data_IF_748708362894
#
_entry.id   IF_748708362894
#
_cell.length_a   1.000
_cell.length_b   1.000
_cell.length_c   1.000
_cell.angle_alpha   90.00
_cell.angle_beta   90.00
_cell.angle_gamma   90.00
#
_symmetry.space_group_name_H-M   'P 1'
#
loop_
_entity.id
_entity.type
_entity.pdbx_description
1 polymer ?
#
# COMPACT_ATOMS: atom_id res chain seq x y z
N UNK A 1 -0.76 -20.41 -80.01
CA UNK A 1 0.84 -19.89 -79.41
C UNK A 1 0.38 -19.13 -78.19
N UNK A 2 0.93 -19.66 -77.26
CA UNK A 2 1.00 -19.44 -75.93
C UNK A 2 1.45 -18.72 -75.87
N UNK A 3 0.76 -18.03 -74.40
CA UNK A 3 1.42 -17.06 -73.42
C UNK A 3 1.14 -17.18 -72.29
N UNK A 4 2.43 -17.45 -71.12
CA UNK A 4 2.48 -18.28 -70.37
C UNK A 4 1.96 -17.10 -68.87
N UNK A 5 1.21 -17.57 -68.07
CA UNK A 5 0.58 -16.35 -66.98
C UNK A 5 1.18 -15.48 -66.03
N UNK A 6 0.78 -14.78 -65.87
CA UNK A 6 1.28 -13.73 -64.62
C UNK A 6 1.41 -14.21 -63.03
N UNK A 7 1.96 -14.80 -62.36
CA UNK A 7 2.03 -14.93 -61.08
C UNK A 7 1.41 -13.74 -59.94
N UNK A 8 0.87 -13.39 -59.56
CA UNK A 8 0.34 -12.53 -58.28
C UNK A 8 0.90 -12.66 -56.95
N UNK A 9 1.56 -11.92 -56.72
CA UNK A 9 2.41 -11.64 -55.41
C UNK A 9 1.14 -11.60 -54.43
N UNK A 10 0.35 -12.42 -54.09
CA UNK A 10 -0.24 -12.01 -52.53
C UNK A 10 0.87 -11.84 -51.60
N UNK A 11 1.15 -10.65 -50.91
CA UNK A 11 1.74 -10.10 -49.83
C UNK A 11 1.01 -10.58 -48.51
N UNK A 12 1.39 -12.02 -48.11
CA UNK A 12 0.64 -12.14 -46.51
C UNK A 12 0.93 -10.92 -45.82
N UNK A 13 0.31 -9.94 -45.33
CA UNK A 13 0.06 -9.61 -44.39
C UNK A 13 0.45 -10.56 -42.69
N UNK A 14 1.42 -10.45 -42.47
CA UNK A 14 1.90 -10.83 -40.86
C UNK A 14 0.78 -9.81 -40.01
N UNK A 15 -0.39 -10.23 -39.67
CA UNK A 15 -1.13 -9.83 -38.65
C UNK A 15 -0.21 -10.10 -37.21
N UNK A 16 0.33 -9.13 -37.06
CA UNK A 16 0.86 -9.60 -35.13
C UNK A 16 -0.47 -9.81 -34.08
N UNK A 17 -0.13 -11.19 -34.42
CA UNK A 17 -1.45 -11.83 -33.17
C UNK A 17 -0.85 -11.00 -31.88
N UNK A 18 -1.77 -9.89 -31.69
CA UNK A 18 -2.09 -9.86 -29.71
C UNK A 18 -2.34 -10.90 -28.99
N UNK A 19 -1.14 -11.35 -28.36
CA UNK A 19 -1.17 -12.73 -27.47
C UNK A 19 -2.50 -11.89 -26.82
N UNK A 20 -4.15 -12.47 -26.38
CA UNK A 20 -4.75 -12.80 -25.54
C UNK A 20 -4.25 -13.25 -24.41
N UNK A 21 -4.47 -12.05 -23.09
CA UNK A 21 -3.94 -12.53 -21.95
C UNK A 21 -4.92 -13.97 -21.79
N UNK A 22 -4.17 -15.17 -21.56
CA UNK A 22 -5.61 -16.28 -20.86
C UNK A 22 -5.70 -15.55 -19.50
N UNK A 23 -6.81 -15.00 -18.93
CA UNK A 23 -7.35 -14.53 -17.72
C UNK A 23 -7.01 -15.31 -16.25
N UNK A 24 -6.57 -16.72 -16.54
CA UNK A 24 -5.98 -17.53 -15.54
C UNK A 24 -4.78 -17.23 -14.95
N UNK A 25 -3.83 -16.44 -15.23
CA UNK A 25 -2.35 -16.22 -15.20
C UNK A 25 -2.02 -15.09 -14.81
N UNK A 26 -3.10 -14.13 -14.93
CA UNK A 26 -3.01 -12.41 -15.51
C UNK A 26 -2.98 -12.11 -13.89
N UNK A 27 -1.80 -10.51 -13.70
CA UNK A 27 -1.89 -9.64 -12.23
C UNK A 27 -3.29 -9.52 -11.76
N UNK A 28 -4.15 -9.32 -12.64
CA UNK A 28 -5.43 -9.24 -12.37
C UNK A 28 -5.74 -10.53 -11.44
N UNK A 29 -5.91 -11.78 -12.23
CA UNK A 29 -6.24 -13.02 -11.43
C UNK A 29 -5.40 -13.17 -9.88
N UNK A 30 -3.80 -12.71 -10.12
CA UNK A 30 -3.21 -12.75 -8.61
C UNK A 30 -3.57 -11.98 -7.53
N UNK A 31 -4.01 -10.44 -7.84
CA UNK A 31 -4.41 -9.72 -6.74
C UNK A 31 -5.90 -10.22 -6.24
N UNK A 32 -6.76 -10.28 -7.13
CA UNK A 32 -8.26 -11.48 -6.47
C UNK A 32 -7.77 -12.52 -5.80
N UNK A 33 -7.09 -13.49 -6.12
CA UNK A 33 -6.46 -14.83 -5.40
C UNK A 33 -6.02 -14.48 -4.04
N UNK A 34 -4.91 -13.25 -4.16
CA UNK A 34 -4.65 -12.72 -2.54
C UNK A 34 -5.85 -11.92 -1.84
N UNK A 35 -6.46 -11.51 -2.38
CA UNK A 35 -8.04 -10.45 -1.77
C UNK A 35 -8.14 -11.90 -0.77
N UNK A 36 -8.82 -12.94 -1.77
CA UNK A 36 -9.61 -14.05 -1.51
C UNK A 36 -9.09 -14.52 -0.46
N UNK A 37 -7.99 -14.77 -0.10
CA UNK A 37 -7.53 -15.25 0.67
C UNK A 37 -6.88 -14.81 2.06
N UNK A 38 -6.31 -13.76 1.37
CA UNK A 38 -5.51 -13.03 2.39
C UNK A 38 -6.53 -11.61 3.17
N UNK A 39 -7.61 -11.35 2.29
CA UNK A 39 -8.38 -10.28 2.88
C UNK A 39 -9.67 -10.56 3.99
N UNK A 40 -9.83 -11.81 4.26
CA UNK A 40 -10.60 -12.73 4.93
C UNK A 40 -10.60 -11.85 6.28
N UNK A 41 -11.56 -11.41 6.89
CA UNK A 41 -11.90 -10.57 8.28
C UNK A 41 -10.67 -9.32 8.22
N UNK A 42 -10.19 -9.23 7.16
CA UNK A 42 -9.54 -7.79 7.16
C UNK A 42 -9.96 -6.47 6.67
N UNK A 43 -10.12 -4.87 7.79
CA UNK A 43 -10.30 -3.94 7.19
C UNK A 43 -10.47 -3.50 5.88
N UNK A 44 -11.63 -3.16 5.60
CA UNK A 44 -11.64 -2.31 4.04
C UNK A 44 -10.62 -1.67 3.39
N UNK A 45 -9.69 -1.05 4.67
CA UNK A 45 -8.23 -0.71 4.23
C UNK A 45 -7.50 -1.42 3.63
N UNK A 46 -7.44 -2.41 3.75
CA UNK A 46 -6.44 -3.66 3.50
C UNK A 46 -6.54 -3.72 2.43
N UNK A 47 -8.02 -4.05 1.59
CA UNK A 47 -8.20 -4.02 0.21
C UNK A 47 -7.63 -3.28 -0.55
N UNK A 48 -8.33 -1.86 0.03
CA UNK A 48 -7.90 -0.39 -0.38
C UNK A 48 -6.52 -0.09 -1.27
N UNK A 49 -5.13 -0.99 0.19
CA UNK A 49 -4.25 -0.33 -0.06
C UNK A 49 -3.59 -1.79 -1.14
N UNK A 50 -4.07 -2.74 -1.14
CA UNK A 50 -3.28 -3.79 -2.23
C UNK A 50 -4.03 -3.41 -3.53
N UNK A 51 -4.65 -2.85 -3.40
CA UNK A 51 -5.50 -2.42 -4.84
C UNK A 51 -4.32 -1.12 -5.92
N UNK A 52 -4.45 -0.30 -4.44
CA UNK A 52 -3.02 0.94 -4.95
C UNK A 52 -2.05 0.63 -5.10
N UNK A 53 -1.15 -0.45 -4.72
CA UNK A 53 -0.19 -0.72 -4.31
C UNK A 53 0.16 -1.60 -6.16
N UNK A 54 -0.94 -2.66 -6.35
CA UNK A 54 -0.93 -3.11 -7.51
C UNK A 54 -0.92 -2.39 -8.56
N UNK A 55 -2.21 -1.55 -8.17
CA UNK A 55 -2.46 -0.18 -9.27
C UNK A 55 -1.48 0.48 -9.89
N UNK A 56 -0.25 0.91 -9.09
CA UNK A 56 0.96 1.25 -9.42
C UNK A 56 1.76 0.35 -10.53
N UNK A 57 1.76 -0.61 -10.08
CA UNK A 57 2.34 -1.68 -10.72
C UNK A 57 1.72 -1.82 -12.59
N UNK A 58 0.58 -1.68 -12.27
CA UNK A 58 -0.56 -1.84 -13.53
C UNK A 58 0.07 -0.36 -14.50
N UNK A 59 -0.13 1.07 -13.77
CA UNK A 59 -0.15 2.61 -14.29
C UNK A 59 1.08 2.02 -15.20
N UNK A 60 2.16 1.79 -14.22
CA UNK A 60 3.75 1.63 -15.18
C UNK A 60 3.87 0.73 -16.26
N UNK A 61 3.75 -0.42 -16.04
CA UNK A 61 4.39 -1.61 -16.97
C UNK A 61 3.04 -2.26 -17.89
N UNK A 62 1.73 -1.93 -17.34
CA UNK A 62 0.40 -2.22 -18.61
C UNK A 62 0.21 -3.99 -17.05
N UNK A 63 -0.74 -4.05 -17.92
CA UNK A 63 -1.74 -5.36 -17.45
C UNK A 63 -0.75 -6.70 -18.17
N UNK A 64 -0.10 -7.60 -17.57
CA UNK A 64 0.43 -8.56 -17.78
C UNK A 64 0.04 -9.97 -17.20
N UNK A 65 0.53 -10.90 -17.96
CA UNK A 65 0.51 -12.10 -17.43
C UNK A 65 1.78 -12.47 -16.43
N UNK A 66 1.62 -13.34 -15.15
CA UNK A 66 2.69 -13.32 -14.13
C UNK A 66 4.46 -13.75 -14.84
N UNK A 67 4.01 -14.72 -15.84
CA UNK A 67 5.50 -14.81 -16.59
C UNK A 67 6.07 -13.81 -17.52
N UNK A 68 5.26 -12.83 -17.52
CA UNK A 68 6.00 -11.89 -18.61
C UNK A 68 6.35 -11.02 -17.92
N UNK A 69 5.79 -10.42 -16.52
CA UNK A 69 6.83 -9.60 -15.71
C UNK A 69 8.10 -10.04 -15.77
N UNK A 70 9.45 -9.10 -16.12
CA UNK A 70 10.69 -9.34 -16.34
C UNK A 70 11.40 -8.31 -15.29
N UNK A 71 12.55 -8.52 -14.67
CA UNK A 71 13.69 -8.33 -14.20
C UNK A 71 13.36 -6.36 -14.01
N UNK A 72 13.63 -5.95 -15.79
CA UNK A 72 13.17 -4.93 -15.90
C UNK A 72 11.95 -4.01 -15.62
N UNK A 73 10.89 -5.07 -15.36
CA UNK A 73 9.68 -4.40 -15.13
C UNK A 73 9.90 -4.11 -13.64
N UNK A 74 10.67 -4.79 -12.67
CA UNK A 74 10.93 -4.07 -11.34
C UNK A 74 11.73 -3.28 -11.25
N UNK A 75 12.96 -3.22 -11.89
CA UNK A 75 13.78 -1.97 -11.83
C UNK A 75 12.65 -0.03 -12.29
N UNK A 76 12.38 -0.85 -13.70
CA UNK A 76 11.52 0.60 -14.70
C UNK A 76 10.08 0.88 -13.17
N UNK A 77 9.71 -0.23 -12.29
CA UNK A 77 8.74 -0.09 -11.27
C UNK A 77 9.25 0.70 -9.91
N UNK A 78 10.07 0.47 -9.91
CA UNK A 78 11.40 1.11 -8.51
C UNK A 78 11.34 2.48 -9.03
N UNK A 79 11.95 3.14 -10.40
CA UNK A 79 12.37 4.06 -10.68
C UNK A 79 11.05 5.16 -10.80
N UNK A 80 9.52 4.56 -11.61
CA UNK A 80 8.60 4.92 -11.74
C UNK A 80 8.26 5.59 -10.51
N UNK A 81 7.98 4.76 -8.85
CA UNK A 81 7.43 5.12 -7.56
C UNK A 81 8.17 6.42 -6.96
N UNK A 82 9.53 6.32 -7.28
CA UNK A 82 10.94 7.73 -6.80
C UNK A 82 9.83 8.73 -8.15
N UNK A 83 10.20 8.75 -8.99
CA UNK A 83 9.72 10.21 -10.11
C UNK A 83 8.39 10.61 -9.08
N UNK A 84 7.34 9.71 -9.18
CA UNK A 84 6.34 9.93 -8.42
C UNK A 84 6.25 10.68 -6.92
N UNK A 85 7.76 10.66 -6.27
CA UNK A 85 7.77 11.43 -5.27
C UNK A 85 8.00 11.05 -3.74
N UNK A 86 7.84 9.29 -3.90
CA UNK A 86 6.91 8.24 -3.15
C UNK A 86 8.82 8.42 -1.93
N UNK A 87 8.86 8.56 -0.64
CA UNK A 87 9.79 7.83 -0.29
C UNK A 87 10.00 6.56 -0.29
N UNK A 88 11.97 6.17 0.04
CA UNK A 88 11.85 4.77 0.20
C UNK A 88 11.22 3.87 1.13
N UNK A 89 10.88 4.26 2.33
CA UNK A 89 10.13 3.37 2.79
C UNK A 89 8.56 3.32 2.51
N UNK A 90 7.81 4.19 1.53
CA UNK A 90 6.80 4.30 0.97
C UNK A 90 6.80 2.86 -0.22
N UNK A 91 8.13 2.86 -1.22
CA UNK A 91 8.32 2.15 -2.00
C UNK A 91 8.62 1.10 -1.23
N UNK A 92 8.96 0.75 -0.59
CA UNK A 92 9.32 -0.45 0.20
C UNK A 92 7.97 -1.49 0.43
N UNK A 93 6.95 -0.72 1.52
CA UNK A 93 6.17 -1.19 1.55
C UNK A 93 5.32 -1.17 0.13
N UNK A 94 5.19 -0.56 -0.42
CA UNK A 94 4.31 -1.20 -2.21
C UNK A 94 5.01 -2.66 -2.84
N UNK A 95 6.31 -2.04 -2.78
CA UNK A 95 7.00 -3.49 -3.08
C UNK A 95 6.70 -4.80 -2.47
N UNK A 96 6.95 -4.19 -1.19
CA UNK A 96 6.40 -5.35 -0.08
C UNK A 96 5.28 -6.25 -1.04
N UNK A 97 3.67 -5.56 -0.98
CA UNK A 97 2.67 -5.90 -1.08
C UNK A 97 2.92 -6.22 -2.58
N UNK A 98 3.18 -5.87 -3.32
CA UNK A 98 3.22 -6.56 -4.94
C UNK A 98 4.17 -7.73 -5.08
N UNK A 99 5.33 -7.98 -4.16
CA UNK A 99 5.97 -9.49 -4.04
C UNK A 99 5.21 -10.43 -3.34
N UNK A 100 4.47 -9.71 -2.26
CA UNK A 100 3.71 -10.99 -1.73
C UNK A 100 2.21 -11.44 -2.51
N UNK A 101 1.92 -10.54 -3.19
CA UNK A 101 0.95 -11.03 -4.48
C UNK A 101 1.49 -11.68 -5.26
N UNK A 102 2.64 -11.16 -6.10
CA UNK A 102 3.21 -11.99 -7.21
C UNK A 102 3.39 -13.92 -6.17
N UNK A 103 4.00 -13.62 -4.93
CA UNK A 103 4.60 -14.69 -4.26
C UNK A 103 3.34 -16.04 -4.19
N UNK A 104 2.29 -15.15 -3.44
CA UNK A 104 1.08 -15.79 -3.44
C UNK A 104 0.35 -17.13 -4.87
N UNK A 105 0.42 -16.02 -5.59
CA UNK A 105 0.18 -16.26 -7.07
C UNK A 105 0.48 -17.26 -7.74
N UNK A 106 2.42 -16.80 -7.70
CA UNK A 106 2.98 -18.19 -8.05
C UNK A 106 2.54 -19.17 -7.68
N UNK A 107 2.38 -19.41 -6.26
CA UNK A 107 2.22 -20.87 -5.71
C UNK A 107 0.98 -21.82 -5.93
N UNK A 108 -0.20 -20.28 -5.98
CA UNK A 108 -1.95 -21.00 -5.98
C UNK A 108 -1.85 -21.71 -7.28
N UNK A 109 -0.79 -20.93 -8.50
CA UNK A 109 -0.93 -21.17 -9.71
C UNK A 109 -0.24 -22.42 -10.67
N UNK A 110 0.68 -22.57 -9.76
CA UNK A 110 1.32 -23.79 -9.76
C UNK A 110 2.66 -23.54 -10.98
N UNK A 111 3.07 -22.00 -10.86
CA UNK A 111 4.31 -21.85 -11.86
C UNK A 111 5.46 -21.99 -10.99
N UNK A 112 6.04 -22.48 -12.17
CA UNK A 112 7.73 -22.64 -11.97
C UNK A 112 8.45 -21.22 -12.77
N UNK A 113 8.30 -19.88 -11.62
CA UNK A 113 8.75 -18.76 -12.04
C UNK A 113 9.11 -18.29 -10.94
N UNK A 114 10.54 -17.79 -11.13
CA UNK A 114 11.27 -16.67 -9.84
C UNK A 114 10.44 -15.58 -9.97
N UNK A 115 10.17 -14.45 -8.83
CA UNK A 115 9.30 -13.60 -8.73
C UNK A 115 10.44 -12.65 -9.13
N UNK A 116 9.75 -11.52 -10.28
CA UNK A 116 10.69 -10.88 -10.65
C UNK A 116 10.98 -8.98 -9.58
N UNK A 117 10.02 -9.34 -8.53
CA UNK A 117 10.18 -7.65 -7.65
C UNK A 117 10.85 -8.76 -6.59
N UNK A 118 11.20 -9.69 -6.50
CA UNK A 118 11.92 -10.18 -4.82
C UNK A 118 13.21 -9.19 -5.63
N UNK A 119 13.83 -9.10 -4.44
CA UNK A 119 15.46 -8.65 -3.89
C UNK A 119 15.76 -7.22 -5.21
N UNK A 120 14.72 -6.58 -5.19
CA UNK A 120 14.95 -5.01 -5.83
C UNK A 120 15.71 -4.53 -4.80
N UNK A 121 16.92 -3.72 -5.48
CA UNK A 121 17.39 -2.81 -4.41
C UNK A 121 16.61 -1.32 -4.36
N UNK A 122 16.48 -0.66 -3.42
CA UNK A 122 16.57 0.54 -3.31
C UNK A 122 16.59 0.73 -1.77
N UNK A 123 17.36 2.38 -1.96
CA UNK A 123 17.60 3.00 -0.28
C UNK A 123 16.56 3.56 -0.05
N UNK A 124 15.99 2.49 1.55
CA UNK A 124 14.40 2.93 2.03
C UNK A 124 15.06 4.45 2.84
N UNK A 125 15.95 5.00 2.98
CA UNK A 125 15.78 6.45 3.41
C UNK A 125 15.64 7.19 2.85
N UNK A 126 15.80 7.30 1.36
CA UNK A 126 16.29 8.21 0.22
C UNK A 126 14.40 9.09 0.78
N UNK A 127 14.27 9.88 0.35
CA UNK A 127 13.41 11.05 0.71
C UNK A 127 12.56 10.80 1.82
N UNK A 128 12.78 10.28 2.66
CA UNK A 128 12.30 10.06 4.53
C UNK A 128 13.13 11.32 5.01
N UNK A 129 12.03 12.23 5.44
CA UNK A 129 12.16 13.38 6.34
C UNK A 129 12.24 13.50 7.47
N UNK A 130 13.62 13.13 8.48
CA UNK A 130 13.30 13.13 9.68
C UNK A 130 12.42 13.79 10.77
N UNK A 131 11.80 13.38 11.64
CA UNK A 131 10.68 14.52 12.27
C UNK A 131 11.36 15.22 13.39
N UNK A 132 11.54 16.32 13.42
CA UNK A 132 11.86 17.07 14.22
C UNK A 132 11.40 17.42 15.48
N UNK A 133 11.43 16.44 17.04
CA UNK A 133 11.03 16.77 18.06
C UNK A 133 10.28 17.98 18.62
N UNK A 134 8.83 18.45 18.55
CA UNK A 134 8.63 19.69 19.26
C UNK A 134 9.23 20.20 20.06
N UNK A 135 9.59 21.44 20.40
CA UNK A 135 10.37 21.67 21.38
C UNK A 135 9.06 22.31 22.70
N UNK A 136 9.53 21.87 23.91
CA UNK A 136 8.91 22.34 25.16
C UNK A 136 8.53 23.46 25.61
N UNK A 137 9.03 24.58 24.74
CA UNK A 137 8.79 26.07 24.73
C UNK A 137 7.09 26.19 23.91
N UNK A 138 7.12 25.30 22.46
CA UNK A 138 6.10 25.33 21.74
C UNK A 138 4.55 24.44 22.37
N UNK A 139 5.24 23.73 23.03
CA UNK A 139 4.06 22.79 23.96
C UNK A 139 3.79 23.17 25.23
N UNK A 140 4.20 23.84 25.59
CA UNK A 140 3.62 24.84 26.63
C UNK A 140 3.05 25.91 26.42
N UNK A 141 3.14 26.98 25.16
CA UNK A 141 2.30 27.65 24.72
C UNK A 141 1.01 27.18 23.92
N UNK A 142 1.28 25.65 23.58
CA UNK A 142 -0.04 25.65 23.08
C UNK A 142 -1.14 24.63 23.85
N UNK A 143 -0.32 24.31 24.80
CA UNK A 143 -0.95 24.16 25.94
C UNK A 143 -1.92 25.46 26.93
N UNK A 144 -1.09 26.32 27.08
CA UNK A 144 -1.96 27.46 27.61
C UNK A 144 -3.02 27.47 26.85
N UNK A 145 -2.75 28.01 25.41
CA UNK A 145 -4.04 28.57 23.90
C UNK A 145 -5.30 27.48 24.48
N UNK A 146 -4.97 26.03 24.54
CA UNK A 146 -5.87 25.13 25.22
C UNK A 146 -7.01 25.73 26.16
N UNK A 147 -5.60 25.75 27.27
CA UNK A 147 -6.52 26.02 28.32
C UNK A 147 -7.70 27.29 28.47
N UNK A 148 -6.83 28.58 27.84
CA UNK A 148 -8.09 29.40 27.69
C UNK A 148 -9.00 29.30 26.44
N UNK A 149 -8.83 28.46 25.44
CA UNK A 149 -10.29 28.00 24.89
C UNK A 149 -11.03 27.02 25.48
N UNK A 150 -10.91 26.30 26.19
CA UNK A 150 -11.88 25.73 27.41
C UNK A 150 -12.64 24.59 26.35
N UNK A 151 -12.53 23.87 25.27
CA UNK A 151 -13.79 23.12 24.94
C UNK A 151 -12.67 21.93 24.55
N UNK A 152 -13.79 20.89 23.95
CA UNK A 152 -13.39 19.43 23.96
C UNK A 152 -12.10 19.22 22.84
N UNK A 153 -12.07 19.65 21.85
CA UNK A 153 -10.56 19.62 20.65
C UNK A 153 -9.56 19.73 21.41
N UNK A 154 -9.10 21.11 22.22
CA UNK A 154 -8.46 21.56 23.25
C UNK A 154 -7.80 20.62 24.05
N UNK A 155 -8.64 20.42 24.97
CA UNK A 155 -8.80 19.34 25.86
C UNK A 155 -8.27 17.70 25.69
N UNK A 156 -8.51 17.17 24.21
CA UNK A 156 -8.03 16.59 23.93
C UNK A 156 -6.89 16.08 23.54
N UNK A 157 -6.24 17.55 22.48
CA UNK A 157 -5.03 18.06 22.71
C UNK A 157 -4.38 17.64 23.69
N UNK A 158 -4.79 18.23 24.52
CA UNK A 158 -3.88 18.61 26.29
C UNK A 158 -3.44 16.89 26.69
N UNK A 159 -4.48 16.10 26.22
CA UNK A 159 -4.69 15.01 26.78
C UNK A 159 -3.65 13.88 25.86
N UNK A 160 -3.82 14.32 24.92
CA UNK A 160 -2.89 13.15 23.91
C UNK A 160 -1.57 14.04 24.36
N UNK A 161 -0.83 15.13 24.79
CA UNK A 161 0.04 15.84 24.79
C UNK A 161 0.86 15.54 26.28
N UNK A 162 -0.15 15.27 26.78
CA UNK A 162 0.27 14.54 28.05
C UNK A 162 0.75 13.13 28.50
N UNK A 163 -0.72 12.57 27.85
CA UNK A 163 -0.18 10.57 27.67
C UNK A 163 0.32 10.23 26.79
N UNK A 164 0.46 10.92 25.23
CA UNK A 164 1.07 10.15 24.39
C UNK A 164 0.20 9.25 23.45
N UNK A 165 -0.87 9.33 23.75
CA UNK A 165 -2.14 8.23 23.07
C UNK A 165 -2.42 8.69 21.75
N UNK A 166 -2.88 7.82 21.07
CA UNK A 166 -2.95 8.14 19.45
C UNK A 166 -4.40 8.97 19.30
N UNK A 167 -4.32 9.49 18.34
CA UNK A 167 -5.43 10.86 18.29
C UNK A 167 -7.21 10.03 18.40
N UNK A 168 -6.84 8.67 17.69
CA UNK A 168 -7.99 7.92 17.63
C UNK A 168 -8.60 7.10 18.90
N UNK A 169 -7.47 7.25 19.64
CA UNK A 169 -7.61 6.50 21.15
C UNK A 169 -8.27 6.85 21.93
N UNK A 170 -7.61 8.54 21.97
CA UNK A 170 -8.20 10.15 22.63
C UNK A 170 -9.43 10.13 22.54
N UNK A 171 -9.51 10.36 21.11
CA UNK A 171 -11.14 10.65 20.55
C UNK A 171 -12.30 9.98 20.86
N UNK A 172 -11.82 8.79 20.77
CA UNK A 172 -13.03 7.55 20.92
C UNK A 172 -12.55 7.19 22.79
N UNK A 173 -12.54 7.55 23.55
CA UNK A 173 -12.80 7.98 25.32
C UNK A 173 -14.39 7.78 25.58
N UNK A 174 -14.79 7.37 26.17
CA UNK A 174 -15.97 7.21 27.50
C UNK A 174 -15.69 8.19 28.59
N UNK A 175 -16.32 8.36 29.15
CA UNK A 175 -16.49 8.74 30.53
C UNK A 175 -15.94 7.70 31.64
N UNK A 176 -16.13 6.35 31.38
CA UNK A 176 -16.27 5.58 31.97
C UNK A 176 -14.75 4.44 31.82
N UNK A 177 -13.61 5.29 31.07
CA UNK A 177 -12.22 4.70 30.35
C UNK A 177 -11.42 5.35 31.71
N UNK A 178 -11.88 6.42 32.05
CA UNK A 178 -11.57 7.51 33.24
C UNK A 178 -11.52 7.08 34.56
N UNK A 179 -10.24 6.06 35.34
CA UNK A 179 -11.00 5.25 36.61
C UNK A 179 -9.56 5.90 37.60
N UNK A 180 -10.00 5.64 38.56
CA UNK A 180 -8.93 6.31 39.77
C UNK A 180 -8.79 4.78 40.32
N UNK A 181 -6.77 4.79 40.32
CA UNK A 181 -6.26 3.67 40.98
C UNK A 181 -5.60 4.04 41.80
N UNK A 182 -5.19 3.63 43.12
CA UNK A 182 -4.45 3.85 44.28
C UNK A 182 -4.88 5.29 44.63
N UNK A 183 -5.57 6.27 44.09
CA UNK A 183 -5.67 7.81 44.48
C UNK A 183 -4.90 8.54 43.41
N UNK A 184 -4.26 7.76 41.86
CA UNK A 184 -4.05 8.07 40.81
C UNK A 184 -5.20 8.01 39.82
N UNK A 185 -5.63 9.26 38.84
CA UNK A 185 -6.70 9.18 38.12
C UNK A 185 -5.65 8.56 36.40
N UNK A 186 -6.45 7.77 36.24
CA UNK A 186 -5.80 6.65 34.74
C UNK A 186 -7.11 6.76 33.73
N UNK A 187 -5.99 6.80 32.58
CA UNK A 187 -7.13 6.48 31.22
C UNK A 187 -7.20 4.46 31.53
N UNK A 188 -8.13 4.07 31.05
CA UNK A 188 -8.03 2.77 30.26
C UNK A 188 -8.07 2.79 29.24
N UNK A 189 -7.44 2.28 27.91
CA UNK A 189 -7.02 2.65 26.69
C UNK A 189 -7.95 1.00 26.04
N UNK A 190 -8.82 0.97 25.73
CA UNK A 190 -9.38 -0.81 25.27
C UNK A 190 -10.83 -0.42 24.54
N UNK A 191 -10.91 -1.91 23.61
CA UNK A 191 -11.53 -1.77 22.48
C UNK A 191 -12.89 -1.20 23.05
N UNK A 192 -13.81 -0.72 22.04
CA UNK A 192 -15.06 -0.26 21.86
C UNK A 192 -15.50 -0.76 20.59
N UNK A 193 -17.00 -0.88 20.47
CA UNK A 193 -17.80 -1.17 19.30
C UNK A 193 -17.43 -0.33 17.92
N UNK A 194 -17.06 1.28 18.55
CA UNK A 194 -16.60 2.18 17.51
C UNK A 194 -15.31 2.02 17.17
N UNK A 195 -14.60 1.67 18.22
CA UNK A 195 -13.05 2.13 18.08
C UNK A 195 -11.94 0.38 18.48
N UNK A 196 -11.47 0.03 17.37
CA UNK A 196 -10.38 -1.12 17.31
C UNK A 196 -9.20 -0.37 17.87
N UNK A 197 -7.96 -1.31 18.70
CA UNK A 197 -6.92 -0.94 19.17
C UNK A 197 -6.04 -1.19 18.14
N UNK A 198 -5.05 -0.64 17.47
CA UNK A 198 -3.63 -1.16 16.82
C UNK A 198 -2.47 -1.52 17.38
#
# INVERSE_FOLDING_TARGET
DDLPGKHLLTGAGQATAVAQCTDNHSFKAAVAVYLRLKGLDRPPTFEAAVRRSCGYLIDCCGMKNLHDYLRSDATQFRDYLFAKGLNGSSVARIFGTVRAVTNLAISEFGLSIVNPFSNVYFDQSQGVKKRIPVKPEDIEKVQRECYKADDEKRWLIALIADTGIRLGEGAGLLRSDFVEQDSILCVNIRPHPWRSLK
#
